data_IF_575821824849
#
_entry.id   IF_575821824849
#
_cell.length_a   1.000
_cell.length_b   1.000
_cell.length_c   1.000
_cell.angle_alpha   90.00
_cell.angle_beta   90.00
_cell.angle_gamma   90.00
#
_symmetry.space_group_name_H-M   'P 1'
#
loop_
_entity.id
_entity.type
_entity.pdbx_description
1 polymer ?
#
# COMPACT_ATOMS: atom_id res chain seq x y z
N UNK A 1 -18.67 -6.01 -1.61
CA UNK A 1 -17.64 -5.54 -0.68
C UNK A 1 -17.15 -4.93 -2.01
N UNK A 2 -17.05 -3.76 -2.27
CA UNK A 2 -15.59 -3.44 -3.49
C UNK A 2 -14.57 -3.51 -3.70
N UNK A 3 -14.40 -4.55 -4.60
CA UNK A 3 -12.69 -4.81 -4.38
C UNK A 3 -11.89 -3.71 -5.42
N UNK A 4 -11.75 -2.64 -4.12
CA UNK A 4 -10.19 -2.38 -4.39
C UNK A 4 -9.40 -3.35 -4.97
N UNK A 5 -8.74 -2.93 -6.21
CA UNK A 5 -7.81 -3.73 -6.88
C UNK A 5 -6.55 -3.63 -6.32
N UNK A 6 -5.81 -3.80 -5.23
CA UNK A 6 -4.53 -3.93 -4.81
C UNK A 6 -3.63 -4.20 -5.80
N UNK A 7 -3.12 -3.04 -5.97
CA UNK A 7 -1.87 -3.27 -7.08
C UNK A 7 -0.97 -4.78 -6.66
N UNK A 8 -0.63 -5.21 -7.83
CA UNK A 8 0.14 -6.63 -7.61
C UNK A 8 1.93 -6.20 -6.99
N UNK A 9 2.21 -5.48 -7.19
CA UNK A 9 3.55 -4.91 -6.69
C UNK A 9 3.33 -4.59 -5.26
N UNK A 10 2.38 -3.91 -4.60
CA UNK A 10 1.88 -3.11 -3.16
C UNK A 10 1.62 -4.92 -2.42
N UNK A 11 1.09 -5.97 -2.96
CA UNK A 11 0.06 -6.52 -2.54
C UNK A 11 1.14 -7.85 -2.47
N UNK A 12 2.23 -7.80 -3.32
CA UNK A 12 3.42 -8.53 -3.30
C UNK A 12 4.20 -8.37 -1.98
N UNK A 13 4.87 -6.81 -1.90
CA UNK A 13 5.40 -6.59 -0.36
C UNK A 13 4.69 -6.44 0.78
N UNK A 14 3.03 -6.39 0.66
CA UNK A 14 2.56 -6.45 2.24
C UNK A 14 2.38 -7.74 1.70
N UNK A 15 2.03 -9.44 1.21
CA UNK A 15 2.32 -10.44 1.48
C UNK A 15 3.43 -11.01 2.24
N UNK A 16 5.02 -10.33 1.57
CA UNK A 16 5.87 -10.64 2.03
C UNK A 16 6.13 -10.42 3.74
N UNK A 17 5.38 -9.41 4.23
CA UNK A 17 5.54 -9.49 5.77
C UNK A 17 4.07 -9.56 6.36
N UNK A 18 3.16 -10.89 6.29
CA UNK A 18 2.12 -11.00 6.91
C UNK A 18 1.29 -10.03 8.10
N UNK A 19 2.25 -9.32 8.96
CA UNK A 19 2.05 -8.26 9.65
C UNK A 19 1.43 -6.37 9.29
N UNK A 20 2.24 -6.53 7.96
CA UNK A 20 1.62 -5.48 7.17
C UNK A 20 0.30 -5.93 6.55
N UNK A 21 0.17 -6.91 6.14
CA UNK A 21 -1.04 -7.43 5.29
C UNK A 21 -2.19 -7.16 6.31
N UNK A 22 -2.03 -7.78 7.24
CA UNK A 22 -3.23 -7.18 8.37
C UNK A 22 -3.24 -6.15 8.61
N UNK A 23 -2.24 -5.12 9.01
CA UNK A 23 -2.68 -3.95 9.54
C UNK A 23 -2.96 -3.19 7.83
N UNK A 24 -2.99 -3.19 7.16
CA UNK A 24 -3.49 -2.87 5.73
C UNK A 24 -4.77 -3.38 5.39
N UNK A 25 -5.23 -4.53 5.66
CA UNK A 25 -6.39 -4.71 5.46
C UNK A 25 -7.47 -4.98 6.88
N UNK A 26 -6.75 -4.57 7.60
CA UNK A 26 -7.22 -3.67 8.86
C UNK A 26 -7.71 -1.86 8.65
N UNK A 27 -6.97 -1.68 7.75
CA UNK A 27 -7.12 -0.09 7.46
C UNK A 27 -8.95 -0.03 6.61
N UNK A 28 -9.68 1.26 6.61
CA UNK A 28 -10.85 1.52 6.26
C UNK A 28 -10.40 1.87 4.50
N UNK A 29 -11.48 1.66 3.67
CA UNK A 29 -11.80 1.69 2.44
C UNK A 29 -11.05 2.52 1.73
N UNK A 30 -11.15 3.60 2.25
CA UNK A 30 -10.35 5.02 2.24
C UNK A 30 -8.69 5.41 1.92
N UNK A 31 -8.48 4.84 3.48
CA UNK A 31 -6.96 4.54 3.61
C UNK A 31 -6.15 3.81 2.70
N UNK A 32 -7.08 2.68 2.42
CA UNK A 32 -6.47 1.75 1.47
C UNK A 32 -6.53 2.33 -0.14
N UNK A 33 -7.37 3.09 -0.01
CA UNK A 33 -8.08 3.63 -1.78
C UNK A 33 -6.55 4.22 -1.51
N UNK A 34 -6.11 5.61 -0.83
CA UNK A 34 -5.05 6.38 -0.86
C UNK A 34 -3.91 5.73 -1.31
N UNK A 35 -3.60 5.03 -0.25
CA UNK A 35 -2.37 4.18 -0.86
C UNK A 35 -2.23 3.68 -2.21
N UNK A 36 -3.14 3.36 -2.48
CA UNK A 36 -3.41 2.52 -3.93
C UNK A 36 -3.10 3.77 -4.77
N UNK A 37 -3.88 4.98 -4.85
CA UNK A 37 -3.90 5.91 -5.78
C UNK A 37 -2.37 6.45 -5.94
N UNK A 38 -1.92 6.80 -4.35
CA UNK A 38 -0.59 7.44 -4.57
C UNK A 38 0.40 6.21 -4.75
N UNK A 39 0.44 5.00 -4.88
CA UNK A 39 1.33 4.36 -5.87
C UNK A 39 0.69 4.64 -7.30
N UNK A 40 -0.31 4.67 -7.51
CA UNK A 40 -0.44 4.17 -9.07
C UNK A 40 -0.27 5.55 -9.82
N UNK A 41 -0.84 6.49 -9.07
CA UNK A 41 0.06 7.74 -9.39
C UNK A 41 1.72 8.46 -10.12
N UNK A 42 2.18 7.61 -9.45
CA UNK A 42 3.69 7.41 -9.93
C UNK A 42 3.98 7.07 -11.42
N UNK A 43 3.97 7.62 -12.23
CA UNK A 43 3.98 7.13 -13.92
C UNK A 43 5.80 6.30 -14.10
N UNK A 44 6.78 6.84 -13.31
CA UNK A 44 7.63 6.60 -13.28
C UNK A 44 7.74 5.01 -12.36
N UNK A 45 8.39 3.97 -13.27
CA UNK A 45 8.58 3.19 -12.55
C UNK A 45 9.56 3.31 -10.93
N UNK A 46 10.65 3.66 -11.15
CA UNK A 46 11.52 4.31 -10.29
C UNK A 46 11.12 4.62 -8.82
N UNK A 47 9.92 5.68 -9.00
CA UNK A 47 8.96 6.54 -8.28
C UNK A 47 8.12 5.61 -7.86
N UNK A 48 7.94 4.67 -8.35
CA UNK A 48 6.54 3.76 -7.77
C UNK A 48 7.37 2.70 -7.00
N UNK A 49 8.29 1.80 -7.06
CA UNK A 49 9.26 1.44 -6.16
C UNK A 49 9.48 2.24 -4.99
N UNK A 50 9.75 3.32 -5.10
CA UNK A 50 9.88 4.30 -4.05
C UNK A 50 8.96 4.49 -3.04
N UNK A 51 7.95 4.92 -3.45
CA UNK A 51 6.64 5.10 -2.87
C UNK A 51 6.36 3.65 -2.32
N UNK A 52 6.34 2.12 -3.04
CA UNK A 52 5.78 0.91 -2.40
C UNK A 52 7.04 0.94 -1.05
N UNK A 53 8.12 1.05 -1.18
CA UNK A 53 8.96 1.12 0.14
C UNK A 53 8.92 1.94 1.01
N UNK A 54 8.29 3.21 0.38
CA UNK A 54 7.80 3.93 1.79
C UNK A 54 6.42 3.54 2.53
N UNK A 55 5.62 3.17 1.33
CA UNK A 55 4.17 2.47 1.98
C UNK A 55 4.67 1.53 3.05
N UNK A 56 5.24 0.59 2.84
CA UNK A 56 5.75 -0.67 3.68
C UNK A 56 6.34 0.09 5.36
N UNK A 57 7.03 0.75 4.73
CA UNK A 57 7.60 2.00 6.06
C UNK A 57 6.93 2.68 6.70
N UNK A 58 5.93 3.42 6.10
CA UNK A 58 4.26 3.98 6.89
C UNK A 58 3.23 3.39 7.56
N UNK A 59 3.42 1.71 7.01
CA UNK A 59 2.39 0.76 7.51
C UNK A 59 2.97 0.10 8.77
N UNK A 60 4.53 0.19 9.09
CA UNK A 60 5.26 -0.47 9.88
C UNK A 60 5.22 0.54 11.41
N UNK A 61 5.64 1.75 10.69
CA UNK A 61 4.61 3.00 11.78
C UNK A 61 3.26 2.93 11.84
N UNK A 62 2.25 2.13 11.73
CA UNK A 62 1.36 2.10 12.23
C UNK A 62 0.43 3.45 11.50
N UNK A 63 0.95 4.07 10.50
CA UNK A 63 0.62 5.13 9.57
C UNK A 63 -0.71 4.78 8.34
N UNK A 64 -1.64 5.60 8.45
CA UNK A 64 -2.73 4.79 8.13
C UNK A 64 -3.13 5.88 6.85
N UNK A 65 -2.22 6.58 6.11
CA UNK A 65 -2.22 7.11 5.08
C UNK A 65 -0.65 7.56 4.33
N UNK A 66 -0.87 7.68 2.83
CA UNK A 66 0.76 8.46 2.71
C UNK A 66 0.98 9.59 2.58
#
# INVERSE_FOLDING_TARGET
KPSLETPADLQKLLKNNGALLRFFDSLSYTHRKEYIRWIEDAKKAETRQARLKKAVEMLKQKTRHP
#
